data_IF_004923809507
#
_entry.id   IF_004923809507
#
_cell.length_a   1.000
_cell.length_b   1.000
_cell.length_c   1.000
_cell.angle_alpha   90.00
_cell.angle_beta   90.00
_cell.angle_gamma   90.00
#
_symmetry.space_group_name_H-M   'P 1'
#
loop_
_entity.id
_entity.type
_entity.pdbx_description
1 polymer ?
#
# COMPACT_ATOMS: atom_id res chain seq x y z
N UNK A 1 37.33 8.33 -4.63
CA UNK A 1 36.79 6.94 -3.90
C UNK A 1 35.63 7.11 -3.48
N UNK A 2 34.45 7.01 -4.79
CA UNK A 2 32.94 7.12 -4.66
C UNK A 2 32.51 6.21 -3.72
N UNK A 3 32.90 6.15 -2.10
CA UNK A 3 32.18 5.17 -1.26
C UNK A 3 30.63 6.09 -1.20
N UNK A 4 29.97 5.07 -2.68
CA UNK A 4 28.06 5.05 -2.50
C UNK A 4 28.24 4.23 -1.14
N UNK A 5 27.78 5.30 0.15
CA UNK A 5 27.06 4.80 1.40
C UNK A 5 25.90 4.10 1.17
N UNK A 6 26.01 2.28 1.10
CA UNK A 6 25.10 1.35 1.25
C UNK A 6 24.55 1.81 2.95
N UNK A 7 23.91 3.21 3.20
CA UNK A 7 23.47 3.71 4.30
C UNK A 7 22.15 3.30 4.26
N UNK A 8 21.89 2.17 4.98
CA UNK A 8 20.21 2.10 5.40
C UNK A 8 19.29 3.24 5.74
N UNK A 9 18.87 3.27 5.25
CA UNK A 9 17.60 4.37 5.82
C UNK A 9 16.37 4.38 6.55
N UNK A 10 16.49 5.09 7.81
CA UNK A 10 15.42 4.65 8.73
C UNK A 10 13.99 5.45 7.97
N UNK A 11 13.23 5.15 7.37
CA UNK A 11 11.74 5.53 6.89
C UNK A 11 10.39 5.82 7.66
N UNK A 12 9.76 6.43 7.62
CA UNK A 12 8.31 6.82 8.41
C UNK A 12 7.21 6.99 7.28
N UNK A 13 6.78 6.49 7.38
CA UNK A 13 5.51 6.01 6.59
C UNK A 13 4.89 7.92 6.52
N UNK A 14 4.29 8.29 6.08
CA UNK A 14 4.28 9.99 5.74
C UNK A 14 3.02 10.06 5.48
N UNK A 15 2.57 9.49 4.69
CA UNK A 15 0.73 9.54 3.69
C UNK A 15 0.61 8.03 3.24
N UNK A 16 -0.74 8.07 3.05
CA UNK A 16 -1.52 6.76 2.52
C UNK A 16 -2.61 7.66 1.64
N UNK A 17 -2.46 6.94 0.43
CA UNK A 17 -3.49 7.44 -0.96
C UNK A 17 -4.54 7.03 -0.85
N UNK A 18 -5.88 7.34 -1.29
CA UNK A 18 -6.94 6.35 -1.37
C UNK A 18 -6.65 5.37 -2.74
N UNK A 19 -5.76 5.18 -3.13
CA UNK A 19 -5.56 4.23 -4.33
C UNK A 19 -4.41 3.08 -3.69
N UNK A 20 -4.62 2.99 -2.25
CA UNK A 20 -3.64 2.39 -1.17
C UNK A 20 -2.15 2.98 -1.34
N UNK A 21 -1.41 3.51 -2.36
CA UNK A 21 0.14 3.58 -2.22
C UNK A 21 0.12 4.79 -0.89
N UNK A 22 1.59 3.87 -0.52
CA UNK A 22 2.45 4.58 0.49
C UNK A 22 3.26 5.49 0.20
N UNK A 23 3.33 6.77 0.62
CA UNK A 23 5.03 7.47 0.93
C UNK A 23 5.12 7.26 2.06
N UNK A 24 6.86 6.95 1.68
CA UNK A 24 7.45 6.75 3.22
C UNK A 24 8.60 8.14 2.84
N UNK A 25 9.45 8.47 3.96
CA UNK A 25 10.27 9.62 4.42
C UNK A 25 10.95 9.02 5.18
N UNK A 26 12.16 9.37 4.88
CA UNK A 26 13.48 9.28 5.57
C UNK A 26 13.48 10.60 6.57
N UNK A 27 13.32 10.00 8.14
CA UNK A 27 13.49 11.01 9.11
C UNK A 27 14.80 12.21 9.05
N UNK A 28 16.01 11.57 7.89
CA UNK A 28 16.91 12.16 8.54
C UNK A 28 17.73 12.91 7.33
N UNK A 29 16.96 12.24 6.06
CA UNK A 29 17.84 12.84 4.32
C UNK A 29 16.75 13.39 3.62
N UNK A 30 15.69 13.43 3.78
CA UNK A 30 14.08 13.77 3.41
C UNK A 30 13.75 13.10 2.70
N UNK A 31 14.74 12.09 1.97
CA UNK A 31 14.52 11.27 0.74
C UNK A 31 12.88 9.95 1.04
N UNK A 32 12.88 10.77 -0.38
CA UNK A 32 11.25 9.84 -0.63
C UNK A 32 10.78 8.22 -1.23
N UNK A 33 10.17 7.55 -0.96
CA UNK A 33 10.15 6.49 -1.61
C UNK A 33 7.99 5.88 -1.64
N UNK A 34 8.22 5.73 -2.78
CA UNK A 34 6.66 5.64 -3.26
C UNK A 34 6.33 3.96 -2.88
N UNK A 35 5.69 3.23 -2.53
CA UNK A 35 5.09 1.87 -2.35
C UNK A 35 3.67 2.05 -2.95
N UNK A 36 3.44 0.62 -3.36
CA UNK A 36 2.52 0.53 -4.08
C UNK A 36 2.04 -0.57 -4.13
N UNK A 37 1.38 -1.42 -2.92
CA UNK A 37 1.08 -3.06 -2.98
C UNK A 37 0.09 -2.81 -3.98
N UNK A 38 0.62 -3.91 -4.89
CA UNK A 38 -0.93 -4.92 -6.04
C UNK A 38 -1.48 -4.94 -5.36
N UNK A 39 -2.48 -5.02 -5.99
CA UNK A 39 -3.58 -5.54 -5.32
C UNK A 39 -3.83 -6.83 -5.28
N UNK A 40 -4.01 -7.18 -4.06
CA UNK A 40 -3.78 -8.57 -3.60
C UNK A 40 -5.28 -9.55 -4.34
N UNK A 41 -5.69 -9.52 -5.45
CA UNK A 41 -6.96 -10.33 -6.15
C UNK A 41 -6.83 -10.37 -7.36
N UNK A 42 -6.42 -11.71 -7.43
CA UNK A 42 -6.93 -12.35 -9.17
C UNK A 42 -8.43 -12.26 -8.61
N UNK A 43 -9.10 -11.53 -9.82
CA UNK A 43 -10.32 -11.99 -9.90
C UNK A 43 -11.43 -11.67 -8.99
N UNK A 44 -12.26 -10.56 -8.85
CA UNK A 44 -13.42 -9.87 -7.72
C UNK A 44 -14.48 -10.61 -8.34
N UNK A 45 -15.17 -11.78 -8.18
CA UNK A 45 -16.75 -12.47 -8.65
C UNK A 45 -17.70 -11.88 -7.99
N UNK A 46 -18.06 -10.78 -9.07
CA UNK A 46 -19.39 -10.15 -8.72
C UNK A 46 -20.84 -11.00 -8.84
N UNK A 47 -21.25 -11.27 -7.84
CA UNK A 47 -22.33 -11.95 -7.58
C UNK A 47 -23.49 -11.29 -8.54
N UNK A 48 -24.18 -11.91 -9.57
CA UNK A 48 -24.82 -11.28 -10.84
C UNK A 48 -25.57 -10.64 -9.82
N UNK A 49 -26.22 -11.23 -8.48
CA UNK A 49 -27.53 -10.32 -7.73
C UNK A 49 -26.88 -8.94 -6.66
N UNK A 50 -25.89 -8.84 -6.47
CA UNK A 50 -25.17 -7.64 -5.66
C UNK A 50 -25.14 -6.12 -6.55
N UNK A 51 -26.32 -5.75 -6.95
CA UNK A 51 -26.10 -4.31 -7.32
C UNK A 51 -24.56 -3.43 -6.24
N UNK A 52 -23.93 -2.51 -6.58
CA UNK A 52 -22.94 -1.88 -5.75
C UNK A 52 -24.15 -0.84 -4.69
N UNK A 53 -24.19 -1.12 -4.06
CA UNK A 53 -25.39 -0.72 -3.11
C UNK A 53 -25.27 -1.68 -1.96
N UNK A 54 -25.02 -1.69 -0.60
CA UNK A 54 -24.95 -2.47 0.88
C UNK A 54 -24.62 -3.65 0.95
N UNK A 55 -23.82 -3.18 1.65
CA UNK A 55 -22.89 -4.22 2.74
C UNK A 55 -22.33 -5.72 2.19
N UNK A 56 -20.64 -4.94 2.07
CA UNK A 56 -19.84 -6.46 1.98
C UNK A 56 -19.68 -6.73 3.32
N UNK A 57 -20.55 -8.05 3.52
CA UNK A 57 -20.51 -8.98 5.02
C UNK A 57 -19.54 -9.62 4.67
N UNK A 58 -18.34 -9.34 5.23
CA UNK A 58 -17.05 -10.16 6.02
C UNK A 58 -17.39 -11.31 6.45
N UNK A 59 -17.33 -12.43 5.95
CA UNK A 59 -17.71 -14.04 6.83
C UNK A 59 -16.04 -14.52 7.21
N UNK A 60 -15.32 -14.18 7.79
CA UNK A 60 -14.41 -15.39 8.39
C UNK A 60 -14.88 -16.71 8.05
N UNK A 61 -14.26 -17.65 7.20
CA UNK A 61 -14.39 -19.36 7.26
C UNK A 61 -13.42 -19.69 8.75
N UNK A 62 -13.93 -20.09 9.94
CA UNK A 62 -13.35 -21.07 10.52
C UNK A 62 -13.22 -22.67 9.93
#
# INVERSE_FOLDING_TARGET
MNQTHETEHIMRLDKIYPTGAEEWCCIYCERRVMKQHEPLEREIILDPGLSLGENVIETEIS
#
